data_IF_793049514227
#
_entry.id   IF_793049514227
#
_cell.length_a   1.000
_cell.length_b   1.000
_cell.length_c   1.000
_cell.angle_alpha   90.00
_cell.angle_beta   90.00
_cell.angle_gamma   90.00
#
_symmetry.space_group_name_H-M   'P 1'
#
loop_
_entity.id
_entity.type
_entity.pdbx_description
1 polymer ?
#
# COMPACT_ATOMS: atom_id res chain seq x y z
N UNK A 1 10.40 0.25 8.05
CA UNK A 1 11.11 1.05 7.28
C UNK A 1 12.00 2.08 8.19
N UNK A 2 12.95 2.22 8.22
CA UNK A 2 13.97 3.22 8.83
C UNK A 2 13.91 4.54 8.22
N UNK A 3 14.76 5.30 8.99
CA UNK A 3 15.26 6.64 8.31
C UNK A 3 16.00 6.35 7.44
N UNK A 4 17.19 5.92 7.58
CA UNK A 4 17.49 5.25 6.21
C UNK A 4 17.41 5.18 5.27
N UNK A 5 16.08 4.18 4.96
CA UNK A 5 15.36 4.06 3.97
C UNK A 5 14.59 5.46 3.28
N UNK A 6 14.74 6.74 4.07
CA UNK A 6 13.82 7.15 3.24
C UNK A 6 14.33 7.77 1.96
N UNK A 7 15.38 7.94 1.56
CA UNK A 7 15.78 8.08 0.35
C UNK A 7 15.66 6.94 -0.70
N UNK A 8 16.19 6.12 -0.55
CA UNK A 8 15.80 4.92 -1.38
C UNK A 8 14.42 4.83 -1.70
N UNK A 9 14.07 5.03 -1.22
CA UNK A 9 12.05 5.17 -0.94
C UNK A 9 11.60 6.10 -2.19
N UNK A 10 12.18 7.21 -1.76
CA UNK A 10 12.25 8.57 -2.20
C UNK A 10 12.47 8.34 -3.90
N UNK A 11 13.67 8.29 -4.50
CA UNK A 11 14.28 7.87 -5.45
C UNK A 11 13.18 6.56 -6.26
N UNK A 12 12.82 5.60 -5.51
CA UNK A 12 11.55 4.83 -5.74
C UNK A 12 10.42 5.44 -6.49
N UNK A 13 10.00 6.02 -5.54
CA UNK A 13 8.92 6.81 -5.81
C UNK A 13 8.83 8.31 -7.24
N UNK A 14 9.88 8.42 -6.87
CA UNK A 14 10.23 9.79 -7.95
C UNK A 14 10.13 9.24 -9.33
N UNK A 15 10.92 7.80 -9.61
CA UNK A 15 10.88 7.19 -10.79
C UNK A 15 9.69 6.75 -11.00
N UNK A 16 8.84 6.15 -10.32
CA UNK A 16 7.32 5.57 -10.48
C UNK A 16 6.24 6.45 -10.49
N UNK A 17 6.06 7.71 -9.56
CA UNK A 17 5.26 8.82 -9.44
C UNK A 17 5.64 9.90 -9.19
N UNK A 18 6.48 10.41 -10.43
CA UNK A 18 7.04 11.60 -10.73
C UNK A 18 6.31 12.93 -10.13
N UNK A 19 4.73 13.15 -10.70
CA UNK A 19 3.91 13.96 -10.23
C UNK A 19 3.41 14.11 -9.02
N UNK A 20 3.64 12.91 -8.15
CA UNK A 20 2.92 12.37 -6.98
C UNK A 20 3.50 12.23 -5.97
N UNK A 21 5.40 12.66 -6.08
CA UNK A 21 5.90 12.02 -5.35
C UNK A 21 5.63 12.91 -4.28
N UNK A 22 6.28 12.04 -2.20
CA UNK A 22 6.22 12.49 -1.25
C UNK A 22 7.77 13.71 -1.25
N UNK A 23 7.21 14.43 -0.66
CA UNK A 23 8.62 15.03 -0.02
C UNK A 23 9.54 14.25 1.25
N UNK A 24 10.74 14.61 1.36
CA UNK A 24 11.23 14.26 2.50
C UNK A 24 10.57 14.70 3.71
N UNK A 25 10.43 16.06 4.00
CA UNK A 25 9.66 16.33 5.09
C UNK A 25 8.01 15.26 5.04
N UNK A 26 7.55 14.98 4.68
CA UNK A 26 6.50 14.00 4.55
C UNK A 26 6.91 12.58 4.79
N UNK A 27 8.40 12.23 4.96
CA UNK A 27 8.38 10.56 4.86
C UNK A 27 8.97 11.40 6.41
N UNK A 28 9.50 11.55 6.86
CA UNK A 28 10.00 11.99 7.94
C UNK A 28 8.86 12.36 9.25
N UNK A 29 7.81 13.04 8.79
CA UNK A 29 6.40 12.72 9.82
C UNK A 29 5.44 11.66 9.63
N UNK A 30 5.68 10.89 8.73
CA UNK A 30 4.98 9.54 8.37
C UNK A 30 5.96 8.55 9.67
N UNK A 31 7.25 8.71 9.36
CA UNK A 31 8.12 7.83 10.00
C UNK A 31 7.37 7.80 11.45
N UNK A 32 7.58 9.52 12.18
CA UNK A 32 7.87 9.49 13.66
C UNK A 32 6.33 9.40 14.03
N UNK A 33 5.15 8.80 13.60
CA UNK A 33 4.06 7.93 13.69
C UNK A 33 4.24 6.83 14.01
N UNK A 34 5.32 5.93 12.92
CA UNK A 34 5.03 4.95 12.78
C UNK A 34 6.05 3.59 13.20
N UNK A 35 5.28 3.53 14.95
CA UNK A 35 5.56 2.80 16.25
C UNK A 35 4.42 2.21 16.91
N UNK A 36 4.92 1.18 17.46
CA UNK A 36 3.75 0.42 18.24
C UNK A 36 2.43 0.94 18.72
N UNK A 37 2.84 2.44 19.20
CA UNK A 37 1.43 2.85 20.00
C UNK A 37 1.20 4.34 18.85
N UNK A 38 1.88 4.36 17.66
CA UNK A 38 1.78 5.48 16.73
C UNK A 38 0.84 5.04 15.83
N UNK A 39 0.35 5.64 14.65
CA UNK A 39 -0.99 5.97 13.82
C UNK A 39 -0.26 5.12 12.40
N UNK A 40 0.83 4.91 11.94
CA UNK A 40 1.12 4.81 11.19
C UNK A 40 2.43 3.92 11.05
N UNK A 41 1.99 2.45 10.17
CA UNK A 41 3.08 1.23 9.71
C UNK A 41 3.77 1.57 8.43
N UNK A 42 5.18 1.69 8.30
CA UNK A 42 5.74 1.54 6.64
C UNK A 42 6.88 0.40 7.00
N UNK A 43 6.85 -0.24 5.52
CA UNK A 43 7.58 -1.63 5.40
C UNK A 43 8.02 -1.35 4.15
N UNK A 44 9.59 -2.20 3.87
CA UNK A 44 9.96 -1.81 2.71
C UNK A 44 10.37 -3.46 2.32
N UNK A 45 10.86 -3.45 0.59
CA UNK A 45 11.46 -5.00 0.38
C UNK A 45 12.44 -4.79 0.12
N UNK A 46 13.54 -5.55 0.27
CA UNK A 46 14.38 -5.12 -0.16
C UNK A 46 15.15 -6.50 -0.61
N UNK A 47 16.45 -6.62 -1.82
CA UNK A 47 17.09 -7.42 -2.29
C UNK A 47 18.02 -7.66 -1.29
N UNK A 48 18.76 -9.43 -1.36
CA UNK A 48 19.95 -9.70 -0.22
C UNK A 48 21.19 -8.82 -0.26
N UNK A 49 21.12 -7.93 -1.23
CA UNK A 49 22.36 -6.73 -1.44
C UNK A 49 22.08 -5.22 -0.95
N UNK A 50 20.81 -5.34 0.07
CA UNK A 50 19.69 -4.17 0.94
C UNK A 50 19.41 -2.92 -0.12
N UNK A 51 18.92 -3.94 -1.57
CA UNK A 51 18.69 -2.12 -2.36
C UNK A 51 17.01 -2.31 -2.01
N UNK A 52 16.40 -1.17 -2.38
CA UNK A 52 15.07 -0.93 -1.83
C UNK A 52 14.30 -0.99 -3.19
N UNK A 53 13.18 -2.40 -3.64
CA UNK A 53 12.72 -2.46 -4.72
C UNK A 53 11.55 -2.33 -4.16
N UNK A 54 10.52 -2.41 -2.94
CA UNK A 54 9.32 -2.03 -2.93
C UNK A 54 9.36 -1.02 -1.39
N UNK A 55 8.03 -0.99 -1.16
CA UNK A 55 7.34 0.05 -0.08
C UNK A 55 5.82 -0.57 0.38
N UNK A 56 5.68 0.26 1.21
CA UNK A 56 3.94 0.07 1.53
C UNK A 56 3.73 1.19 2.82
N UNK A 57 2.54 1.37 3.28
CA UNK A 57 2.09 2.31 4.09
C UNK A 57 0.80 2.51 4.30
N UNK A 58 0.67 2.09 5.84
CA UNK A 58 -0.56 2.07 6.45
C UNK A 58 -1.13 3.19 7.58
N UNK A 59 -2.41 3.52 7.53
CA UNK A 59 -2.44 4.60 8.97
C UNK A 59 -3.45 3.44 9.30
N UNK A 60 -3.55 3.48 10.19
CA UNK A 60 -4.88 2.66 11.50
C UNK A 60 -5.06 3.94 12.55
N UNK A 61 -6.07 3.77 12.32
CA UNK A 61 -7.02 5.54 13.15
C UNK A 61 -8.41 4.72 13.95
N UNK A 62 -8.49 4.77 14.83
CA UNK A 62 -10.26 3.84 15.62
C UNK A 62 -10.65 3.32 14.86
N UNK A 63 -10.10 1.79 14.73
CA UNK A 63 -10.70 1.10 14.00
C UNK A 63 -10.65 1.38 12.64
N UNK A 64 -10.49 2.10 12.04
CA UNK A 64 -10.14 2.12 10.17
C UNK A 64 -8.72 2.10 9.70
N UNK A 65 -8.23 1.34 9.01
CA UNK A 65 -7.00 1.31 8.50
C UNK A 65 -7.05 2.32 6.85
N UNK A 66 -6.05 2.67 6.32
CA UNK A 66 -5.65 3.41 4.85
C UNK A 66 -4.43 2.55 4.55
N UNK A 67 -4.46 2.16 3.14
CA UNK A 67 -3.27 1.92 2.36
C UNK A 67 -2.87 3.59 1.85
N UNK A 68 -2.00 3.72 2.81
CA UNK A 68 -1.30 5.36 2.42
C UNK A 68 -0.37 5.15 1.03
N UNK A 69 0.11 4.17 0.83
CA UNK A 69 0.87 3.46 -0.60
C UNK A 69 1.28 2.63 -0.61
N UNK A 70 1.48 1.93 -1.62
CA UNK A 70 1.70 0.51 -2.45
C UNK A 70 2.60 0.33 -3.73
N UNK A 71 4.15 0.36 -3.82
CA UNK A 71 4.64 0.23 -5.06
C UNK A 71 5.57 -0.57 -5.08
N UNK A 72 5.72 -0.98 -6.19
CA UNK A 72 6.93 -1.99 -6.94
C UNK A 72 7.83 -1.37 -8.07
N UNK A 73 8.93 -1.63 -7.67
CA UNK A 73 10.37 -0.92 -8.90
C UNK A 73 9.58 -2.40 -10.16
N UNK A 74 9.82 -1.36 -11.17
CA UNK A 74 9.21 -1.85 -12.29
C UNK A 74 9.50 -3.16 -12.60
N UNK A 75 11.06 -3.23 -12.84
CA UNK A 75 11.60 -4.69 -12.89
C UNK A 75 11.30 -5.40 -11.77
N UNK A 76 10.80 -5.51 -10.38
CA UNK A 76 10.03 -6.61 -9.92
C UNK A 76 8.52 -6.79 -9.89
N UNK A 77 8.40 -5.82 -10.82
CA UNK A 77 6.11 -6.18 -11.13
C UNK A 77 6.55 -7.34 -11.29
N UNK A 78 5.12 -7.96 -11.32
CA UNK A 78 4.91 -9.44 -11.76
C UNK A 78 5.67 -10.67 -10.82
N UNK A 79 6.48 -10.48 -9.32
CA UNK A 79 7.27 -11.55 -9.17
C UNK A 79 6.38 -11.85 -7.80
N UNK A 80 4.94 -11.47 -7.39
CA UNK A 80 4.39 -11.40 -6.10
C UNK A 80 4.70 -10.58 -4.87
N UNK A 81 5.70 -9.23 -5.57
CA UNK A 81 6.13 -8.47 -4.31
C UNK A 81 4.91 -7.65 -4.07
N UNK A 82 4.34 -7.49 -4.94
CA UNK A 82 2.88 -6.18 -4.52
C UNK A 82 2.07 -6.97 -3.88
N UNK A 83 1.61 -8.68 -4.21
CA UNK A 83 1.14 -8.91 -3.17
C UNK A 83 1.51 -9.56 -2.08
N UNK A 84 3.45 -9.76 -1.75
CA UNK A 84 3.55 -9.52 -0.27
C UNK A 84 3.74 -8.30 0.82
N UNK A 85 3.70 -7.32 0.18
CA UNK A 85 3.41 -5.67 0.69
C UNK A 85 1.79 -6.00 0.95
N UNK A 86 1.20 -6.14 0.29
CA UNK A 86 -0.39 -5.77 0.42
C UNK A 86 -0.94 -6.95 1.60
N UNK A 87 -0.06 -7.97 1.52
CA UNK A 87 -0.62 -8.92 3.00
C UNK A 87 0.27 -8.30 3.87
N UNK A 88 1.18 -7.92 4.20
CA UNK A 88 2.08 -7.27 5.04
C UNK A 88 1.08 -6.28 5.85
N UNK A 89 0.50 -5.44 4.71
CA UNK A 89 -0.67 -4.00 5.80
C UNK A 89 -2.16 -4.83 6.18
N UNK A 90 -2.37 -5.40 5.46
CA UNK A 90 -3.63 -6.57 5.51
C UNK A 90 -3.41 -7.20 7.39
N UNK A 91 -2.09 -7.88 7.15
CA UNK A 91 -1.66 -8.42 8.81
C UNK A 91 -1.66 -7.31 9.90
N UNK A 92 -1.26 -6.04 9.44
CA UNK A 92 -0.88 -5.33 10.34
C UNK A 92 -2.41 -4.67 11.08
N UNK A 93 -3.05 -4.27 9.75
CA UNK A 93 -4.24 -3.95 10.10
C UNK A 93 -5.38 -4.90 11.25
N UNK A 94 -5.41 -6.22 11.10
CA UNK A 94 -5.80 -7.15 11.66
C UNK A 94 -5.56 -6.78 13.22
N UNK A 95 -3.73 -6.85 13.27
CA UNK A 95 -3.55 -6.17 14.60
C UNK A 95 -3.57 -5.45 15.67
N UNK A 96 -4.08 -4.27 14.28
CA UNK A 96 -4.32 -3.10 15.26
C UNK A 96 -5.83 -3.22 15.45
N UNK A 97 -6.59 -4.12 14.98
CA UNK A 97 -7.90 -3.98 15.11
C UNK A 97 -8.96 -3.49 15.00
N UNK A 98 -8.40 -3.04 13.14
CA UNK A 98 -9.13 -2.42 12.21
C UNK A 98 -10.50 -3.17 11.84
N UNK A 99 -11.76 -2.37 11.66
CA UNK A 99 -12.70 -3.76 11.33
C UNK A 99 -12.97 -3.61 9.58
N UNK A 100 -12.24 -2.39 9.06
CA UNK A 100 -12.29 -2.05 7.39
C UNK A 100 -10.45 -1.68 7.01
N UNK A 101 -10.48 -1.72 5.80
CA UNK A 101 -8.92 -1.02 5.00
C UNK A 101 -9.44 -0.34 3.99
N UNK A 102 -9.34 0.52 3.91
CA UNK A 102 -9.83 1.23 2.66
C UNK A 102 -8.19 1.94 1.80
N UNK A 103 -8.73 1.87 0.46
CA UNK A 103 -7.29 2.18 -0.45
C UNK A 103 -7.81 3.08 -1.51
N UNK A 104 -7.13 3.98 -2.08
CA UNK A 104 -7.73 4.24 -3.71
C UNK A 104 -6.72 3.88 -4.77
N UNK A 105 -7.36 3.58 -5.67
CA UNK A 105 -6.34 3.11 -7.04
C UNK A 105 -7.11 3.68 -8.18
N UNK A 106 -5.76 4.26 -8.78
CA UNK A 106 -6.11 4.81 -10.15
C UNK A 106 -7.25 3.99 -10.92
N UNK A 107 -8.05 4.66 -12.00
CA UNK A 107 -8.88 3.90 -12.45
C UNK A 107 -8.29 3.32 -14.05
N UNK A 108 -7.65 4.00 -14.25
CA UNK A 108 -6.77 3.38 -15.57
C UNK A 108 -5.45 2.45 -14.86
N UNK A 109 -5.64 1.92 -13.48
CA UNK A 109 -4.69 0.87 -13.25
C UNK A 109 -5.34 -0.59 -13.14
N UNK A 110 -5.54 -1.33 -13.98
CA UNK A 110 -6.46 -2.59 -14.20
C UNK A 110 -5.93 -3.51 -13.24
N UNK A 111 -4.40 -3.77 -13.27
CA UNK A 111 -3.23 -4.50 -12.51
C UNK A 111 -3.46 -4.75 -11.20
N UNK A 112 -3.71 -3.51 -10.74
CA UNK A 112 -3.60 -2.80 -9.78
C UNK A 112 -5.05 -3.27 -8.56
N UNK A 113 -6.13 -3.00 -9.31
CA UNK A 113 -7.36 -3.19 -8.90
C UNK A 113 -7.51 -4.62 -9.30
N UNK A 114 -6.94 -5.74 -10.20
CA UNK A 114 -7.15 -7.31 -9.84
C UNK A 114 -6.30 -7.68 -8.33
N UNK A 115 -5.03 -7.14 -8.08
CA UNK A 115 -4.84 -7.45 -7.20
C UNK A 115 -5.75 -7.13 -5.94
N UNK A 116 -6.11 -6.48 -5.65
CA UNK A 116 -6.54 -5.88 -4.40
C UNK A 116 -7.86 -6.93 -4.30
N UNK A 117 -8.68 -6.88 -5.54
CA UNK A 117 -9.89 -7.66 -5.62
C UNK A 117 -9.45 -9.23 -4.89
N UNK A 118 -8.45 -9.80 -5.60
CA UNK A 118 -7.74 -11.03 -5.61
C UNK A 118 -8.09 -11.00 -3.39
N UNK A 119 -7.63 -9.87 -2.88
CA UNK A 119 -7.39 -10.25 -1.33
C UNK A 119 -8.83 -9.77 -0.67
N UNK A 120 -9.72 -9.56 -1.48
CA UNK A 120 -11.19 -9.37 -1.32
C UNK A 120 -11.71 -7.93 -0.91
N UNK A 121 -10.81 -6.53 -1.65
CA UNK A 121 -11.21 -5.89 -1.58
C UNK A 121 -12.50 -5.64 -3.04
N UNK A 122 -13.55 -4.11 -2.58
CA UNK A 122 -14.47 -4.75 -3.28
C UNK A 122 -14.57 -3.19 -3.82
N UNK A 123 -14.48 -1.90 -4.92
CA UNK A 123 -15.23 -1.22 -5.07
C UNK A 123 -16.67 -0.72 -4.52
N UNK A 124 -16.18 0.73 -3.70
CA UNK A 124 -17.18 1.08 -2.49
C UNK A 124 -17.68 2.67 -3.54
N UNK A 125 -16.73 3.41 -4.02
CA UNK A 125 -16.59 4.46 -4.88
C UNK A 125 -16.17 5.22 -5.94
N UNK A 126 -15.31 6.29 -6.12
CA UNK A 126 -15.02 7.46 -7.12
C UNK A 126 -14.66 8.27 -6.51
N UNK A 127 -13.58 8.89 -6.65
CA UNK A 127 -12.99 10.07 -6.25
C UNK A 127 -12.62 10.99 -7.47
N UNK A 128 -13.47 11.51 -8.01
CA UNK A 128 -13.18 12.32 -9.09
C UNK A 128 -12.30 13.62 -9.34
N UNK A 129 -11.13 13.45 -9.84
CA UNK A 129 -9.85 14.31 -10.55
C UNK A 129 -9.22 13.65 -9.39
N UNK A 130 -8.96 12.86 -8.86
CA UNK A 130 -7.96 12.42 -7.10
C UNK A 130 -6.65 12.80 -7.57
N UNK A 131 -6.11 11.77 -8.87
CA UNK A 131 -4.39 12.04 -9.06
C UNK A 131 -4.33 13.58 -9.88
N UNK A 132 -3.68 14.64 -9.26
CA UNK A 132 -3.38 15.14 -10.32
C UNK A 132 -1.42 15.32 -10.50
N UNK A 133 -1.28 16.16 -11.43
CA UNK A 133 -2.33 16.76 -12.39
C UNK A 133 -2.75 16.19 -13.58
N UNK A 134 -2.75 14.81 -13.36
CA UNK A 134 -2.87 14.24 -14.78
C UNK A 134 -4.71 14.30 -14.58
N UNK A 135 -5.39 14.79 -13.53
CA UNK A 135 -7.07 14.61 -13.35
C UNK A 135 -7.83 13.28 -13.20
N UNK A 136 -6.67 11.99 -13.00
CA UNK A 136 -7.22 11.07 -13.38
C UNK A 136 -8.22 10.48 -12.07
N UNK A 137 -9.48 9.73 -12.19
CA UNK A 137 -10.29 9.62 -10.73
C UNK A 137 -9.92 8.12 -10.37
N UNK A 138 -10.16 7.87 -8.82
CA UNK A 138 -9.75 7.10 -8.27
C UNK A 138 -10.46 6.18 -7.92
N UNK A 139 -10.88 4.93 -8.20
CA UNK A 139 -11.69 3.69 -7.44
C UNK A 139 -11.64 3.60 -5.65
N UNK A 140 -12.50 4.06 -4.88
CA UNK A 140 -12.52 3.43 -3.47
C UNK A 140 -12.70 2.25 -3.39
N UNK A 141 -11.76 1.51 -2.75
CA UNK A 141 -11.81 -0.16 -2.47
C UNK A 141 -11.65 0.06 -0.74
N UNK A 142 -12.20 -1.33 -0.60
CA UNK A 142 -12.58 -1.66 0.68
C UNK A 142 -12.37 -2.97 1.17
N UNK A 143 -11.75 -3.57 2.28
CA UNK A 143 -11.50 -4.88 3.01
C UNK A 143 -12.46 -4.70 4.50
N UNK A 144 -13.65 -5.51 4.42
CA UNK A 144 -14.20 -6.11 5.93
C UNK A 144 -13.28 -6.78 6.16
N UNK A 145 -13.64 -6.61 7.78
CA UNK A 145 -12.42 -7.28 8.57
C UNK A 145 -11.46 -7.88 8.05
N UNK A 146 -10.10 -7.66 8.10
CA UNK A 146 -8.61 -7.99 7.54
C UNK A 146 -8.35 -8.44 8.56
N UNK A 147 -7.95 -10.07 8.14
CA UNK A 147 -7.31 -10.85 8.88
C UNK A 147 -5.96 -10.56 8.80
N UNK A 148 -5.46 -11.45 10.26
CA UNK A 148 -3.89 -12.04 10.10
C UNK A 148 -3.49 -12.99 9.42
N UNK A 149 -4.65 -13.55 8.74
CA UNK A 149 -3.76 -14.91 8.05
C UNK A 149 -4.68 -14.37 6.32
N UNK A 150 -4.63 -13.16 5.61
CA UNK A 150 -5.20 -12.51 4.62
C UNK A 150 -5.10 -14.07 3.50
N UNK A 151 -6.14 -14.51 2.87
CA UNK A 151 -5.80 -15.38 1.81
C UNK A 151 -6.36 -14.57 0.20
N UNK A 152 -5.56 -15.58 -0.96
CA UNK A 152 -5.43 -15.12 -2.03
C UNK A 152 -7.29 -16.07 -2.60
N UNK A 153 -7.77 -15.08 -2.92
CA UNK A 153 -9.37 -15.98 -3.21
C UNK A 153 -9.42 -16.77 -4.71
N UNK A 154 -7.98 -16.77 -5.28
CA UNK A 154 -7.87 -17.70 -6.59
C UNK A 154 -7.20 -18.51 -6.11
N UNK A 155 -6.66 -18.56 -4.84
CA UNK A 155 -6.03 -19.91 -4.14
C UNK A 155 -7.13 -20.69 -4.05
N UNK A 156 -8.45 -20.53 -3.26
CA UNK A 156 -9.27 -20.66 -2.52
C UNK A 156 -9.79 -21.79 -3.88
N UNK A 157 -9.78 -21.05 -5.00
CA UNK A 157 -10.76 -21.96 -6.10
C UNK A 157 -9.30 -23.47 -6.92
N UNK A 158 -8.46 -23.65 -6.63
CA UNK A 158 -6.89 -24.36 -7.04
C UNK A 158 -7.52 -25.35 -6.19
N UNK A 159 -7.77 -25.74 -4.37
CA UNK A 159 -7.81 -26.19 -3.76
C UNK A 159 -8.43 -27.19 -3.56
#
# INVERSE_FOLDING_TARGET
MRWWDIEPVMGLELELFPEDSWSHGMYWSELAEAHPGGTRHYTVATTGDGTVVGYAGLMAVAGEGDVQTIAVAGRHQGTGLGAALLVDLIREAARRDCTELLLEVRVDNPRAQRLYERYGFQPVGIRRGYYQPANVDALVMRLDHPSTEPKDIEDLHHG
#
